data_IF_037974598932
#
_entry.id   IF_037974598932
#
_cell.length_a   1.000
_cell.length_b   1.000
_cell.length_c   1.000
_cell.angle_alpha   90.00
_cell.angle_beta   90.00
_cell.angle_gamma   90.00
#
_symmetry.space_group_name_H-M   'P 1'
#
loop_
_entity.id
_entity.type
_entity.pdbx_description
1 polymer ?
#
# COMPACT_ATOMS: atom_id res chain seq x y z
N UNK A 1 71.62 47.08 -24.10
CA UNK A 1 71.43 45.70 -24.06
C UNK A 1 69.94 45.60 -24.04
N UNK A 2 69.01 45.27 -24.60
CA UNK A 2 67.37 44.84 -24.83
C UNK A 2 67.26 43.79 -25.53
N UNK A 3 66.71 42.44 -24.83
CA UNK A 3 66.65 41.05 -24.79
C UNK A 3 64.92 41.28 -24.87
N UNK A 4 64.09 41.17 -26.79
CA UNK A 4 63.06 41.25 -26.62
C UNK A 4 62.38 39.45 -26.54
N UNK A 5 61.20 39.36 -26.08
CA UNK A 5 60.94 38.16 -25.50
C UNK A 5 60.14 37.74 -26.57
N UNK A 6 59.71 37.17 -27.77
CA UNK A 6 59.06 36.74 -28.75
C UNK A 6 57.62 36.04 -28.05
N UNK A 7 56.87 36.58 -28.55
CA UNK A 7 55.23 36.55 -28.07
C UNK A 7 54.52 35.19 -28.95
N UNK A 8 54.53 33.97 -28.62
CA UNK A 8 54.40 32.36 -29.61
C UNK A 8 52.92 32.82 -29.25
N UNK A 9 52.06 33.43 -30.19
CA UNK A 9 50.54 32.95 -30.22
C UNK A 9 50.08 31.58 -30.54
N UNK A 10 49.54 31.18 -29.23
CA UNK A 10 48.78 29.42 -29.40
C UNK A 10 47.63 29.57 -29.89
N UNK A 11 46.78 29.33 -31.33
CA UNK A 11 45.68 29.15 -31.49
C UNK A 11 45.19 28.00 -31.09
N UNK A 12 44.14 28.11 -30.16
CA UNK A 12 43.70 26.76 -28.99
C UNK A 12 42.21 26.55 -30.17
N UNK A 13 42.29 25.47 -31.28
CA UNK A 13 40.89 25.06 -32.00
C UNK A 13 40.38 24.80 -31.17
N UNK A 14 39.42 25.09 -31.07
CA UNK A 14 37.74 24.97 -30.06
C UNK A 14 37.21 23.89 -31.33
N UNK A 15 37.33 22.70 -31.44
CA UNK A 15 36.54 21.81 -32.49
C UNK A 15 35.33 21.89 -31.33
N UNK A 16 34.31 22.35 -31.51
CA UNK A 16 32.61 22.41 -31.09
C UNK A 16 32.00 21.25 -31.73
N UNK A 17 32.14 19.78 -30.90
CA UNK A 17 31.35 18.71 -31.22
C UNK A 17 29.98 19.26 -30.53
N UNK A 18 28.97 19.35 -32.19
CA UNK A 18 27.79 19.86 -31.93
C UNK A 18 26.99 18.37 -31.30
N UNK A 19 26.88 18.10 -30.64
CA UNK A 19 25.85 17.01 -29.81
C UNK A 19 24.45 17.61 -30.06
N UNK A 20 23.83 16.71 -31.62
CA UNK A 20 22.78 16.75 -31.74
C UNK A 20 21.50 15.52 -30.96
N UNK A 21 21.91 15.96 -30.08
CA UNK A 21 20.47 15.93 -29.03
C UNK A 21 19.41 15.59 -29.74
N UNK A 22 18.73 14.00 -29.61
CA UNK A 22 17.84 14.05 -30.09
C UNK A 22 16.68 14.11 -28.68
N UNK A 23 16.36 15.74 -29.69
CA UNK A 23 15.26 16.23 -28.69
C UNK A 23 14.15 15.44 -28.92
N UNK A 24 13.79 14.04 -28.17
CA UNK A 24 12.47 13.38 -27.82
C UNK A 24 11.73 13.97 -26.55
N UNK A 25 11.30 15.27 -27.42
CA UNK A 25 9.83 15.81 -26.38
C UNK A 25 8.96 13.97 -26.26
N UNK A 26 9.75 13.59 -25.31
CA UNK A 26 8.71 13.06 -24.03
C UNK A 26 7.70 13.73 -23.71
N UNK A 27 6.82 14.08 -24.26
CA UNK A 27 5.38 14.62 -23.42
C UNK A 27 5.33 14.20 -22.30
N UNK A 28 6.03 14.75 -20.92
CA UNK A 28 5.26 14.60 -19.75
C UNK A 28 4.44 14.59 -19.46
N UNK A 29 3.57 13.60 -19.45
CA UNK A 29 2.39 13.11 -18.96
C UNK A 29 1.85 13.60 -17.80
N UNK A 30 1.06 14.32 -17.63
CA UNK A 30 0.39 15.32 -16.22
C UNK A 30 0.29 14.50 -15.21
N UNK A 31 0.04 14.15 -14.34
CA UNK A 31 -0.45 12.94 -12.88
C UNK A 31 -2.41 13.38 -13.75
N UNK A 32 -2.84 12.29 -13.22
CA UNK A 32 -4.36 12.45 -12.91
C UNK A 32 -4.94 13.70 -12.50
N UNK A 33 -5.84 14.14 -12.36
CA UNK A 33 -6.35 15.51 -11.57
C UNK A 33 -7.03 14.96 -10.35
N UNK A 34 -6.42 13.80 -9.83
CA UNK A 34 -6.67 12.76 -8.43
C UNK A 34 -5.96 13.28 -7.18
N UNK A 35 -6.72 13.87 -5.96
CA UNK A 35 -5.88 14.16 -4.74
C UNK A 35 -6.42 13.15 -3.73
N UNK A 36 -5.18 12.43 -2.95
CA UNK A 36 -5.21 11.52 -2.11
C UNK A 36 -5.08 12.38 -0.85
N UNK A 37 -5.94 11.42 0.58
CA UNK A 37 -5.73 11.71 1.75
C UNK A 37 -5.58 10.30 2.04
N UNK A 38 -4.67 10.52 3.71
CA UNK A 38 -4.33 9.45 4.51
C UNK A 38 -4.87 9.29 6.35
N UNK A 39 -5.42 8.20 6.52
CA UNK A 39 -5.77 7.57 7.93
C UNK A 39 -4.65 7.05 8.46
N UNK A 40 -3.62 7.00 9.34
CA UNK A 40 -3.11 6.40 10.55
C UNK A 40 -3.72 5.53 11.49
N UNK A 41 -3.54 4.39 11.80
CA UNK A 41 -3.72 4.06 13.30
C UNK A 41 -2.41 3.36 13.89
N UNK A 42 -2.83 3.57 15.05
CA UNK A 42 -1.67 2.69 16.35
C UNK A 42 -2.29 2.78 17.17
N UNK A 43 -2.62 1.07 17.49
CA UNK A 43 -3.53 0.79 18.49
C UNK A 43 -2.89 -0.62 18.85
N UNK A 44 -3.05 -0.34 20.63
CA UNK A 44 -2.67 -1.37 21.16
C UNK A 44 -3.63 -1.79 22.57
N UNK A 45 -3.80 -3.03 22.64
CA UNK A 45 -5.20 -3.52 23.64
C UNK A 45 -4.21 -4.88 24.44
N UNK A 46 -4.25 -4.47 26.09
CA UNK A 46 -3.21 -5.86 26.69
C UNK A 46 -4.80 -6.51 27.00
N UNK A 47 -4.52 -8.02 27.40
CA UNK A 47 -5.54 -8.72 27.86
C UNK A 47 -5.92 -8.12 29.02
N UNK A 48 -7.31 -8.34 29.32
CA UNK A 48 -7.93 -8.04 30.75
C UNK A 48 -7.12 -6.53 31.46
N UNK A 49 -7.06 -5.58 29.95
CA UNK A 49 -6.73 -4.32 30.59
C UNK A 49 -5.12 -3.78 31.37
N UNK A 50 -4.59 -5.42 31.40
CA UNK A 50 -3.31 -4.96 32.19
C UNK A 50 -2.16 -5.28 31.24
N UNK A 51 -0.93 -4.37 31.40
CA UNK A 51 0.25 -3.98 30.59
C UNK A 51 0.92 -5.02 30.46
N UNK A 52 1.17 -6.09 31.62
CA UNK A 52 1.84 -7.23 31.64
C UNK A 52 1.63 -8.26 31.04
N UNK A 53 0.05 -8.27 30.66
CA UNK A 53 -0.28 -9.45 29.17
C UNK A 53 0.36 -9.44 28.30
N UNK A 54 -0.55 -9.98 27.23
CA UNK A 54 -0.08 -10.35 25.89
C UNK A 54 -1.21 -9.05 25.50
N UNK A 55 -0.69 -8.82 24.52
CA UNK A 55 -1.71 -7.30 23.65
C UNK A 55 -1.66 -7.62 22.10
N UNK A 56 -2.99 -7.36 21.55
CA UNK A 56 -2.63 -7.14 19.90
C UNK A 56 -1.96 -5.75 20.00
N UNK A 57 -1.69 -5.56 18.85
CA UNK A 57 -0.86 -3.71 18.06
C UNK A 57 -1.63 -4.21 16.95
N UNK A 58 -1.65 -3.10 16.34
CA UNK A 58 -2.77 -2.26 14.96
C UNK A 58 -2.51 -1.33 14.55
N UNK A 59 -1.88 -1.64 13.29
CA UNK A 59 -1.02 -0.21 12.46
C UNK A 59 -1.33 -0.28 11.29
N UNK A 60 -2.47 0.88 11.12
CA UNK A 60 -2.51 0.96 9.48
C UNK A 60 -2.15 2.51 8.86
N UNK A 61 -1.97 2.21 8.16
CA UNK A 61 -1.80 3.58 6.99
C UNK A 61 -2.41 3.26 5.80
N UNK A 62 -3.71 4.38 5.53
CA UNK A 62 -4.80 3.90 4.93
C UNK A 62 -4.50 5.32 4.00
N UNK A 63 -4.35 5.31 2.76
CA UNK A 63 -4.06 6.49 2.08
C UNK A 63 -5.68 5.98 0.77
N UNK A 64 -6.22 7.09 0.61
CA UNK A 64 -7.46 6.76 -0.15
C UNK A 64 -7.69 7.66 -0.89
N UNK A 65 -8.19 8.04 -2.20
CA UNK A 65 -8.73 9.28 -3.08
C UNK A 65 -10.16 10.32 -2.14
N UNK A 66 -9.30 11.45 -2.18
CA UNK A 66 -9.82 12.38 -1.45
C UNK A 66 -11.00 13.17 -2.21
N UNK A 67 -10.56 13.60 -3.57
CA UNK A 67 -11.02 14.66 -4.55
C UNK A 67 -10.61 13.76 -5.81
N UNK A 68 -11.43 13.97 -6.86
CA UNK A 68 -11.69 13.91 -8.04
C UNK A 68 -12.62 14.61 -8.71
N UNK A 69 -12.85 14.91 -9.92
CA UNK A 69 -13.66 15.72 -10.69
C UNK A 69 -15.17 15.37 -11.07
N UNK A 70 -15.11 14.23 -11.56
CA UNK A 70 -16.56 12.93 -11.36
C UNK A 70 -16.48 12.16 -10.29
N UNK A 71 -17.73 13.35 -9.18
CA UNK A 71 -18.00 12.29 -7.77
C UNK A 71 -18.59 11.14 -7.94
N UNK A 72 -19.13 10.08 -8.79
CA UNK A 72 -19.63 9.17 -9.22
C UNK A 72 -18.41 8.11 -9.15
N UNK A 73 -17.22 8.34 -10.19
CA UNK A 73 -16.32 7.92 -10.20
C UNK A 73 -15.33 7.54 -8.97
N UNK A 74 -15.10 8.74 -8.49
CA UNK A 74 -14.90 9.24 -7.09
C UNK A 74 -15.33 7.68 -6.01
N UNK A 75 -16.34 7.88 -5.83
CA UNK A 75 -17.06 7.12 -4.92
C UNK A 75 -16.83 5.27 -5.59
N UNK A 76 -16.94 5.05 -6.29
CA UNK A 76 -16.45 4.07 -6.64
C UNK A 76 -15.04 3.17 -6.57
N UNK A 77 -14.05 4.72 -6.65
CA UNK A 77 -12.52 4.28 -6.64
C UNK A 77 -12.56 4.33 -4.79
N UNK A 78 -13.41 5.07 -3.87
CA UNK A 78 -13.46 5.21 -2.92
C UNK A 78 -13.54 3.34 -2.48
N UNK A 79 -15.12 3.09 -2.94
CA UNK A 79 -14.88 1.86 -2.49
C UNK A 79 -13.97 0.24 -2.93
N UNK A 80 -13.47 0.70 -4.01
CA UNK A 80 -11.98 -0.12 -4.39
C UNK A 80 -11.06 0.05 -3.49
N UNK A 81 -11.06 0.88 -2.98
CA UNK A 81 -9.82 1.04 -2.18
C UNK A 81 -10.30 0.67 -0.81
N UNK A 82 -11.67 0.72 -0.19
CA UNK A 82 -11.85 0.27 1.04
C UNK A 82 -11.84 -1.31 0.88
N UNK A 83 -12.70 -1.63 -0.31
CA UNK A 83 -12.84 -3.43 -0.30
C UNK A 83 -11.05 -4.32 -0.42
N UNK A 84 -10.24 -3.63 -1.45
CA UNK A 84 -9.00 -3.90 -1.29
C UNK A 84 -8.31 -3.94 -0.01
N UNK A 85 -8.58 -2.73 0.92
CA UNK A 85 -7.63 -2.80 2.08
C UNK A 85 -8.33 -3.38 3.43
N UNK A 86 -9.70 -3.13 3.44
CA UNK A 86 -10.29 -3.88 4.40
C UNK A 86 -11.00 -5.02 4.30
N UNK A 87 -11.98 -5.93 2.74
CA UNK A 87 -12.17 -6.51 2.80
C UNK A 87 -13.83 -6.25 2.59
N UNK A 88 -14.73 -7.52 2.72
CA UNK A 88 -15.92 -7.00 1.75
C UNK A 88 -16.88 -6.93 2.91
N UNK A 89 -16.81 -7.01 4.38
CA UNK A 89 -17.16 -6.33 5.30
C UNK A 89 -17.56 -4.64 5.44
N UNK A 90 -16.88 -4.35 4.75
CA UNK A 90 -16.70 -3.05 5.20
C UNK A 90 -16.59 -2.07 3.70
N UNK A 91 -17.21 -2.97 2.58
CA UNK A 91 -17.64 -2.35 1.18
C UNK A 91 -18.62 -1.40 1.26
N UNK A 92 -18.36 -0.61 0.68
CA UNK A 92 -19.52 0.38 0.98
C UNK A 92 -19.64 1.55 1.77
N UNK A 93 -18.74 1.27 2.96
CA UNK A 93 -18.89 2.27 3.62
C UNK A 93 -17.57 3.66 3.33
N UNK A 94 -17.81 4.95 3.90
CA UNK A 94 -16.73 5.95 3.58
C UNK A 94 -15.24 5.18 4.12
N UNK A 95 -14.34 5.88 3.65
CA UNK A 95 -12.91 5.91 4.09
C UNK A 95 -12.86 6.09 6.04
N UNK A 96 -13.28 7.13 6.39
CA UNK A 96 -13.36 7.41 7.65
C UNK A 96 -13.77 6.18 8.55
N UNK A 97 -15.15 6.06 8.23
CA UNK A 97 -16.30 5.05 8.44
C UNK A 97 -15.23 3.47 8.47
N UNK A 98 -14.72 2.85 7.52
CA UNK A 98 -14.15 1.85 7.19
C UNK A 98 -13.57 1.89 7.84
N UNK A 99 -12.07 2.21 8.43
CA UNK A 99 -10.90 2.61 8.84
C UNK A 99 -11.84 2.51 10.85
N UNK A 100 -12.49 3.12 10.99
CA UNK A 100 -13.15 3.74 12.58
C UNK A 100 -13.77 2.16 12.87
N UNK A 101 -14.41 1.35 12.16
CA UNK A 101 -15.45 0.19 12.17
C UNK A 101 -14.31 -1.15 12.21
N UNK A 102 -13.11 -0.86 11.32
CA UNK A 102 -12.25 -2.18 11.24
C UNK A 102 -11.41 -1.90 12.64
N UNK A 103 -10.81 -0.78 12.47
CA UNK A 103 -10.53 -1.07 14.23
C UNK A 103 -10.69 -1.17 15.58
N UNK A 104 -12.22 -0.97 15.71
CA UNK A 104 -13.38 -1.50 16.43
C UNK A 104 -13.35 -2.94 16.48
N UNK A 105 -13.68 -3.41 15.31
CA UNK A 105 -13.93 -5.01 15.12
C UNK A 105 -12.62 -5.67 15.16
N UNK A 106 -11.49 -5.29 15.13
CA UNK A 106 -9.97 -6.08 15.13
C UNK A 106 -10.04 -5.96 16.80
N UNK A 107 -10.25 -5.07 17.95
CA UNK A 107 -9.89 -4.56 18.73
C UNK A 107 -10.66 -5.31 19.93
N UNK A 108 -12.17 -5.77 19.05
CA UNK A 108 -13.38 -6.58 19.97
C UNK A 108 -13.30 -8.01 19.86
N UNK A 109 -12.65 -8.69 18.01
CA UNK A 109 -12.43 -9.92 18.09
C UNK A 109 -11.02 -10.38 19.22
N UNK A 110 -10.28 -9.43 19.10
CA UNK A 110 -9.12 -9.84 20.20
C UNK A 110 -9.51 -9.91 21.90
N UNK A 111 -10.14 -9.05 22.19
CA UNK A 111 -10.78 -8.90 23.40
C UNK A 111 -11.78 -10.49 23.63
N UNK A 112 -12.47 -10.83 22.82
CA UNK A 112 -13.14 -12.28 22.71
C UNK A 112 -11.82 -13.33 23.69
N UNK A 113 -10.82 -13.29 23.44
CA UNK A 113 -9.48 -14.46 23.23
C UNK A 113 -9.31 -14.21 25.14
N UNK A 114 -9.83 -13.03 25.74
CA UNK A 114 -9.75 -12.88 27.40
C UNK A 114 -10.48 -14.21 28.16
N UNK A 115 -11.55 -14.97 27.67
CA UNK A 115 -11.95 -15.90 28.36
C UNK A 115 -10.79 -17.12 27.92
N UNK A 116 -10.73 -17.49 26.71
CA UNK A 116 -9.16 -18.67 27.22
C UNK A 116 -7.93 -18.39 27.77
N UNK A 117 -7.61 -17.03 27.70
CA UNK A 117 -6.24 -16.72 28.24
C UNK A 117 -6.17 -16.83 30.01
N UNK A 118 -7.50 -16.04 30.58
CA UNK A 118 -7.99 -16.66 31.83
C UNK A 118 -7.76 -18.36 31.79
N UNK A 119 -8.19 -18.83 31.28
CA UNK A 119 -8.37 -20.65 31.42
C UNK A 119 -6.56 -20.97 30.99
N UNK A 120 -6.43 -20.56 30.63
CA UNK A 120 -4.75 -21.08 30.11
C UNK A 120 -3.98 -20.71 31.53
N UNK A 121 -3.79 -19.46 32.05
CA UNK A 121 -3.42 -19.19 33.73
C UNK A 121 -3.98 -19.83 34.40
N UNK A 122 -4.88 -20.76 34.42
CA UNK A 122 -5.33 -21.52 35.67
C UNK A 122 -4.52 -22.87 35.33
N UNK A 123 -4.65 -23.24 34.36
CA UNK A 123 -3.30 -24.26 34.37
C UNK A 123 -2.00 -24.34 34.76
N UNK A 124 -1.82 -24.73 35.74
CA UNK A 124 -0.23 -24.63 36.61
C UNK A 124 0.79 -25.52 35.40
N UNK A 125 0.98 -25.33 34.15
CA UNK A 125 1.66 -25.55 33.06
C UNK A 125 3.34 -24.58 33.19
N UNK A 126 4.44 -24.97 32.92
CA UNK A 126 5.54 -23.96 32.96
C UNK A 126 5.46 -23.45 31.24
N UNK A 127 4.26 -23.60 30.30
CA UNK A 127 4.44 -23.33 29.00
C UNK A 127 4.28 -21.27 29.44
N UNK A 128 5.24 -20.95 28.19
CA UNK A 128 5.16 -19.56 27.62
C UNK A 128 3.35 -19.30 27.04
N UNK A 129 2.51 -19.64 27.97
CA UNK A 129 1.22 -19.25 26.87
C UNK A 129 1.37 -17.44 26.41
N UNK A 130 1.91 -16.68 26.91
CA UNK A 130 2.25 -15.22 25.77
C UNK A 130 2.13 -14.89 24.32
N UNK A 131 3.21 -15.69 24.17
CA UNK A 131 3.26 -15.96 22.56
C UNK A 131 1.90 -16.14 21.48
N UNK A 132 1.54 -16.72 22.49
CA UNK A 132 -0.41 -17.80 21.66
C UNK A 132 -1.30 -16.52 21.72
N UNK A 133 -0.98 -15.70 22.44
CA UNK A 133 -1.91 -14.28 22.31
C UNK A 133 -0.96 -13.24 22.15
N UNK A 134 0.02 -13.33 21.73
CA UNK A 134 0.15 -11.60 21.08
C UNK A 134 0.33 -11.31 19.52
N UNK A 135 -0.62 -10.60 19.77
CA UNK A 135 -0.80 -10.65 18.03
C UNK A 135 -0.75 -9.05 17.25
N UNK A 136 -0.16 -9.06 16.02
CA UNK A 136 -0.51 -7.90 15.31
C UNK A 136 -0.39 -8.06 13.91
N UNK A 137 -0.87 -6.77 13.62
CA UNK A 137 -1.44 -6.89 11.82
C UNK A 137 -0.41 -4.97 11.92
N UNK A 138 -0.35 -5.57 10.46
CA UNK A 138 0.77 -4.18 9.52
C UNK A 138 -0.21 -4.29 8.62
N UNK A 139 -0.79 -2.87 8.28
CA UNK A 139 -1.07 -2.50 6.42
C UNK A 139 -0.75 -1.25 5.86
N UNK A 140 -0.46 -1.38 5.10
CA UNK A 140 -0.51 0.08 4.12
C UNK A 140 -0.78 -0.44 2.37
N UNK A 141 -1.17 1.56 2.36
CA UNK A 141 -0.97 1.17 1.05
C UNK A 141 0.22 1.87 0.04
N UNK A 142 0.48 1.84 -1.18
CA UNK A 142 1.02 3.11 -1.72
C UNK A 142 0.62 3.28 -2.94
N UNK A 143 0.47 4.03 -3.59
CA UNK A 143 0.20 4.73 -5.03
C UNK A 143 1.36 4.48 -5.94
N UNK A 144 1.63 3.68 -6.79
CA UNK A 144 2.48 3.20 -7.63
C UNK A 144 2.88 3.73 -9.13
N UNK A 145 1.35 4.07 -9.53
CA UNK A 145 1.04 4.86 -10.22
C UNK A 145 -0.29 5.96 -10.65
N UNK A 146 -0.06 6.78 -11.13
CA UNK A 146 -1.52 8.02 -11.70
C UNK A 146 -1.06 8.38 -12.31
N UNK A 147 -1.53 8.35 -14.06
CA UNK A 147 -0.84 8.91 -15.20
C UNK A 147 -1.96 8.31 -16.08
N UNK A 148 -2.34 8.70 -17.65
CA UNK A 148 -2.78 8.03 -18.69
C UNK A 148 -4.56 7.90 -18.28
N UNK A 149 -5.04 8.41 -17.18
CA UNK A 149 -6.63 7.88 -16.88
C UNK A 149 -6.18 6.18 -16.06
N UNK A 150 -5.17 6.19 -15.78
CA UNK A 150 -4.84 4.34 -15.46
C UNK A 150 -4.38 5.14 -13.54
N UNK A 151 -4.69 4.41 -12.68
CA UNK A 151 -4.24 4.44 -11.54
C UNK A 151 -3.92 3.20 -10.64
N UNK A 152 -2.78 2.86 -10.52
CA UNK A 152 -2.32 1.68 -9.51
C UNK A 152 -2.04 1.85 -8.13
N UNK A 153 -2.10 1.18 -7.00
CA UNK A 153 -1.67 1.01 -6.15
C UNK A 153 -1.40 -0.21 -5.22
N UNK A 154 -0.56 -0.49 -4.77
CA UNK A 154 -0.58 -1.74 -3.49
C UNK A 154 -1.06 -1.80 -2.24
N UNK A 155 -1.57 -3.02 -1.64
CA UNK A 155 -1.72 -2.92 -0.72
C UNK A 155 -0.77 -4.20 -0.09
N UNK A 156 0.01 -3.36 1.13
CA UNK A 156 0.91 -4.61 1.91
C UNK A 156 -0.10 -5.06 2.93
N UNK A 157 -0.09 -5.95 3.31
CA UNK A 157 -0.36 -6.62 4.90
C UNK A 157 0.41 -7.84 5.42
N UNK A 158 0.58 -7.74 6.70
CA UNK A 158 1.42 -8.32 7.33
C UNK A 158 0.92 -8.83 8.73
N UNK A 159 0.43 -9.92 9.48
CA UNK A 159 -0.10 -10.26 10.79
C UNK A 159 0.41 -11.39 11.10
N UNK A 160 0.42 -11.11 12.79
CA UNK A 160 1.05 -12.81 13.15
C UNK A 160 -0.66 -12.80 14.54
N UNK A 161 -1.30 -14.03 14.39
CA UNK A 161 -2.50 -14.30 15.69
C UNK A 161 -2.07 -15.58 16.69
N UNK A 162 -0.71 -15.77 17.04
CA UNK A 162 -0.08 -16.84 17.30
C UNK A 162 0.10 -18.40 17.13
N UNK A 163 0.36 -18.12 15.91
CA UNK A 163 0.51 -19.24 14.71
C UNK A 163 2.40 -19.63 15.03
N UNK A 164 2.39 -20.93 13.98
CA UNK A 164 4.07 -21.14 14.20
C UNK A 164 4.95 -19.41 13.48
N UNK A 165 4.25 -19.15 12.47
CA UNK A 165 4.99 -18.27 12.05
C UNK A 165 3.76 -16.72 11.57
N UNK A 166 4.30 -15.57 11.18
CA UNK A 166 3.02 -14.90 10.75
C UNK A 166 2.73 -15.09 9.28
N UNK A 167 2.03 -14.48 8.88
CA UNK A 167 1.54 -14.10 7.41
C UNK A 167 1.60 -12.78 6.59
N UNK A 168 2.30 -12.63 5.42
CA UNK A 168 2.31 -11.26 4.26
C UNK A 168 1.86 -11.57 3.11
N UNK A 169 1.20 -10.07 2.65
CA UNK A 169 0.92 -10.28 1.45
C UNK A 169 1.04 -8.90 0.92
N UNK A 170 1.35 -8.95 -0.29
CA UNK A 170 1.08 -7.65 -1.78
C UNK A 170 0.10 -7.78 -2.81
N UNK A 171 -0.89 -6.98 -2.60
CA UNK A 171 -1.80 -6.91 -3.09
C UNK A 171 -1.99 -5.46 -4.47
N UNK A 172 -1.87 -6.23 -5.70
CA UNK A 172 -1.52 -4.79 -6.69
C UNK A 172 -3.01 -4.53 -7.48
N UNK A 173 -3.32 -3.36 -7.15
CA UNK A 173 -4.53 -2.89 -7.73
C UNK A 173 -4.50 -1.83 -9.37
N UNK A 174 -4.92 -1.87 -10.04
CA UNK A 174 -5.75 -1.05 -11.32
C UNK A 174 -6.87 -0.71 -11.48
N UNK A 175 -6.71 0.40 -11.69
CA UNK A 175 -8.21 1.30 -11.98
C UNK A 175 -7.81 2.53 -13.15
N UNK A 176 -9.11 2.02 -14.18
CA UNK A 176 -9.43 3.12 -14.89
C UNK A 176 -10.31 4.15 -14.11
N UNK A 177 -9.61 5.45 -14.43
CA UNK A 177 -10.10 6.74 -13.90
C UNK A 177 -11.81 7.29 -14.80
N UNK A 178 -11.72 6.52 -16.00
CA UNK A 178 -12.27 6.93 -16.76
C UNK A 178 -13.87 6.39 -16.51
N UNK A 179 -13.80 5.02 -15.81
CA UNK A 179 -15.03 4.58 -15.45
C UNK A 179 -14.98 4.24 -13.97
N UNK A 180 -14.19 4.42 -13.23
CA UNK A 180 -13.85 4.08 -11.97
C UNK A 180 -13.94 2.28 -11.41
N UNK A 181 -13.82 1.98 -12.68
CA UNK A 181 -13.69 0.21 -12.50
C UNK A 181 -12.30 -0.37 -12.41
N UNK A 182 -11.93 -1.30 -11.53
CA UNK A 182 -10.66 -1.88 -11.58
C UNK A 182 -10.68 -2.67 -13.17
N UNK A 183 -9.14 -2.48 -13.48
CA UNK A 183 -8.58 -3.25 -14.90
C UNK A 183 -8.11 -5.21 -14.49
N UNK A 184 -8.91 -5.73 -14.82
CA UNK A 184 -9.01 -7.42 -15.01
C UNK A 184 -8.27 -7.76 -15.57
N UNK A 185 -7.70 -8.88 -15.18
CA UNK A 185 -6.95 -10.01 -16.08
C UNK A 185 -7.39 -10.00 -17.70
N UNK A 186 -8.95 -9.90 -17.40
CA UNK A 186 -9.75 -10.30 -18.73
C UNK A 186 -10.02 -9.08 -19.46
N UNK A 187 -9.75 -8.14 -18.97
CA UNK A 187 -9.74 -6.87 -19.66
C UNK A 187 -8.49 -6.43 -20.63
N UNK A 188 -7.51 -7.15 -20.34
CA UNK A 188 -5.74 -7.16 -21.03
C UNK A 188 -5.63 -8.37 -21.45
N UNK A 189 -6.19 -9.51 -21.23
CA UNK A 189 -5.31 -10.60 -21.73
C UNK A 189 -6.46 -11.32 -23.18
N UNK A 190 -6.92 -12.05 -23.92
CA UNK A 190 -7.35 -12.64 -24.69
C UNK A 190 -8.29 -13.80 -23.98
N UNK A 191 -9.59 -13.95 -24.76
CA UNK A 191 -9.82 -15.27 -24.06
C UNK A 191 -9.70 -16.36 -23.74
N UNK A 192 -9.67 -17.25 -22.92
CA UNK A 192 -8.82 -18.40 -22.93
C UNK A 192 -7.58 -18.26 -21.88
N UNK A 193 -6.80 -17.15 -21.70
CA UNK A 193 -5.58 -17.12 -21.35
C UNK A 193 -5.08 -17.99 -20.50
N UNK A 194 -6.10 -17.92 -19.30
CA UNK A 194 -6.32 -19.16 -18.11
C UNK A 194 -5.47 -20.55 -18.90
N UNK A 195 -5.81 -21.18 -19.54
CA UNK A 195 -5.76 -21.90 -19.92
C UNK A 195 -3.94 -22.30 -20.35
N UNK A 196 -3.68 -21.07 -20.77
CA UNK A 196 -2.00 -20.90 -20.81
C UNK A 196 -1.39 -20.62 -20.00
N UNK A 197 -2.18 -20.05 -18.60
CA UNK A 197 -1.31 -20.08 -17.16
C UNK A 197 -1.29 -21.15 -16.60
N UNK A 198 -1.89 -22.59 -16.75
CA UNK A 198 -2.00 -23.49 -16.21
C UNK A 198 -1.11 -24.62 -16.52
N UNK A 199 -0.20 -24.15 -17.75
CA UNK A 199 0.35 -24.90 -19.02
C UNK A 199 2.18 -25.34 -18.23
N UNK A 200 2.41 -24.17 -16.84
CA UNK A 200 3.48 -23.66 -16.47
C UNK A 200 3.46 -23.82 -15.30
N UNK A 201 2.68 -24.64 -14.36
CA UNK A 201 2.83 -25.05 -13.10
C UNK A 201 3.07 -26.33 -12.43
#
# INVERSE_FOLDING_TARGET
>A
MSTQISKSLIALFFLGMFVTGCNTNIKQTADNDIKFDSIRVDKTYHLLDNPDNPNCNLQLSFTYPAKFSDKEILKKIQNDFVLSYFGENYENLPPEEAVAKYTEDYLNNYKELEADFKAELEKKDDLPVGAWFSYFEMSSDEIVYNQNDILSYTVSFENYTGGAHGSHAYNNHVINLKTGNAITEEDIFIENFQDLSLIHI
#
